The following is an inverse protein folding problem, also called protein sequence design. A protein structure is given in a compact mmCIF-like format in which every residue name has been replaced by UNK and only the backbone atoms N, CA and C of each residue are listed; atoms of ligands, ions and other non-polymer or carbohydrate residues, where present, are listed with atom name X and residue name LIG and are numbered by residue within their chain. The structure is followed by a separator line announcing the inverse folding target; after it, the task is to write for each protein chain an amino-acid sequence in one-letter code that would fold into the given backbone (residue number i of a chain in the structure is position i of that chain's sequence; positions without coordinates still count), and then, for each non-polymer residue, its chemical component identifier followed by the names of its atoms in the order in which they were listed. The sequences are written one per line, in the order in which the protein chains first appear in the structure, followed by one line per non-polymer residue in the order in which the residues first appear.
data_IF_508601614220
#
_entry.id   IF_508601614220
#
_cell.length_a   1.000
_cell.length_b   1.000
_cell.length_c   1.000
_cell.angle_alpha   90.00
_cell.angle_beta   90.00
_cell.angle_gamma   90.00
#
_symmetry.space_group_name_H-M   'P 1'
#
loop_
_entity.id
_entity.type
_entity.pdbx_description
1 polymer ?
#
# COMPACT_ATOMS: atom_id res chain seq x y z
N UNK A 1 1.39 4.44 -18.16
CA UNK A 1 2.01 5.63 -16.96
C UNK A 1 2.48 4.58 -16.05
N UNK A 2 3.75 4.07 -15.86
CA UNK A 2 4.51 3.63 -15.15
C UNK A 2 4.10 3.21 -13.70
N UNK A 3 3.15 2.49 -13.08
CA UNK A 3 3.50 1.98 -11.53
C UNK A 3 4.58 1.32 -11.31
N UNK A 4 5.96 2.40 -10.99
CA UNK A 4 7.13 1.96 -10.14
C UNK A 4 7.43 0.05 -10.53
N UNK A 5 6.61 -0.51 -10.97
CA UNK A 5 7.00 -2.31 -11.64
C UNK A 5 7.78 -2.38 -12.01
N UNK A 6 8.63 -2.52 -11.54
CA UNK A 6 10.19 -3.31 -12.11
C UNK A 6 9.69 -3.56 -13.82
N UNK A 7 10.39 -2.86 -14.64
CA UNK A 7 10.47 -2.62 -15.76
C UNK A 7 11.95 -3.23 -16.20
N UNK A 8 11.84 -4.49 -16.66
CA UNK A 8 13.47 -4.32 -17.26
C UNK A 8 13.44 -4.68 -19.01
N UNK A 9 14.63 -4.10 -19.75
CA UNK A 9 14.34 -4.59 -21.18
C UNK A 9 14.71 -6.00 -21.48
N UNK A 10 14.56 -6.75 -20.97
CA UNK A 10 15.18 -8.00 -21.00
C UNK A 10 13.99 -9.35 -20.29
N UNK A 11 13.05 -8.77 -18.80
CA UNK A 11 12.29 -9.29 -18.20
C UNK A 11 11.14 -7.99 -17.83
N UNK A 12 10.16 -8.12 -18.91
CA UNK A 12 8.83 -7.70 -18.41
C UNK A 12 8.13 -8.22 -16.67
N UNK A 13 8.24 -7.23 -16.42
CA UNK A 13 7.52 -7.30 -14.45
C UNK A 13 6.88 -6.95 -14.98
N UNK A 14 5.83 -8.44 -14.41
CA UNK A 14 3.99 -7.97 -14.82
C UNK A 14 3.67 -8.38 -13.16
N UNK A 15 2.31 -6.94 -12.92
CA UNK A 15 1.68 -7.90 -12.06
C UNK A 15 0.54 -8.88 -12.76
N UNK A 16 0.96 -9.72 -12.34
CA UNK A 16 -0.83 -10.39 -12.38
C UNK A 16 -2.17 -10.60 -11.93
N UNK A 17 -2.82 -10.37 -12.91
CA UNK A 17 -4.00 -10.16 -12.36
C UNK A 17 -4.60 -11.61 -13.01
N UNK A 18 -5.59 -12.19 -11.92
CA UNK A 18 -6.16 -13.60 -12.66
C UNK A 18 -7.55 -13.60 -13.62
N UNK A 19 -8.01 -12.82 -13.70
CA UNK A 19 -9.80 -12.41 -14.24
C UNK A 19 -10.05 -11.18 -14.23
N UNK A 20 -10.07 -10.17 -14.01
CA UNK A 20 -10.36 -8.96 -14.28
C UNK A 20 -9.22 -8.00 -13.41
N UNK A 21 -9.42 -6.77 -14.29
CA UNK A 21 -8.72 -5.33 -13.82
C UNK A 21 -9.00 -5.04 -12.29
N UNK A 22 -7.59 -5.60 -11.48
CA UNK A 22 -7.78 -5.11 -10.32
C UNK A 22 -7.27 -3.78 -9.69
N UNK A 23 -8.23 -2.60 -8.78
CA UNK A 23 -8.37 -1.81 -8.36
C UNK A 23 -6.72 -0.87 -8.98
N UNK A 24 -5.96 -1.97 -9.19
CA UNK A 24 -3.92 -1.31 -9.71
C UNK A 24 -4.13 -0.61 -11.26
N UNK A 25 -4.80 -1.15 -11.97
CA UNK A 25 -4.99 -1.03 -13.71
C UNK A 25 -3.84 -0.86 -14.08
N UNK A 26 -3.17 -2.31 -14.48
CA UNK A 26 -1.60 -2.09 -14.95
C UNK A 26 -2.37 -1.84 -16.44
N UNK A 27 -1.10 -1.26 -17.44
CA UNK A 27 -1.20 -1.55 -18.36
C UNK A 27 -0.53 -2.68 -18.81
N UNK A 28 0.62 -2.98 -18.39
CA UNK A 28 1.29 -3.91 -18.45
C UNK A 28 1.39 -5.18 -17.52
N UNK A 29 0.02 -5.68 -17.28
CA UNK A 29 -0.07 -6.87 -16.44
C UNK A 29 -0.36 -7.89 -17.40
N UNK A 30 0.07 -9.29 -16.95
CA UNK A 30 -0.35 -10.78 -17.51
C UNK A 30 -1.67 -11.04 -16.61
N UNK A 31 -2.40 -11.46 -17.82
CA UNK A 31 -3.31 -11.99 -17.32
C UNK A 31 -3.59 -13.38 -17.02
N UNK A 32 -4.09 -14.51 -16.41
CA UNK A 32 -4.44 -15.50 -16.08
C UNK A 32 -5.88 -15.91 -15.95
N UNK A 33 -6.38 -16.86 -16.59
CA UNK A 33 -7.91 -17.10 -16.84
C UNK A 33 -8.29 -18.38 -15.58
N UNK A 34 -7.30 -18.55 -14.75
CA UNK A 34 -6.95 -19.94 -13.76
C UNK A 34 -7.11 -19.41 -12.66
N UNK A 35 -7.01 -19.22 -11.01
CA UNK A 35 -6.59 -19.49 -9.87
C UNK A 35 -5.25 -19.42 -9.89
N UNK A 36 -4.20 -18.86 -9.61
CA UNK A 36 -3.01 -19.46 -9.24
C UNK A 36 -2.40 -19.58 -7.82
N UNK A 37 -1.70 -20.15 -7.79
CA UNK A 37 -1.03 -20.65 -6.38
C UNK A 37 0.24 -19.39 -6.27
N UNK A 38 0.90 -19.33 -4.62
CA UNK A 38 1.20 -18.49 -4.63
C UNK A 38 2.88 -18.39 -5.64
N UNK A 39 3.56 -19.89 -5.54
CA UNK A 39 4.62 -19.90 -6.12
C UNK A 39 4.15 -19.53 -8.10
N UNK A 40 3.08 -19.60 -8.96
CA UNK A 40 3.04 -19.82 -10.09
C UNK A 40 2.85 -18.06 -10.31
N UNK A 41 1.80 -17.45 -9.29
CA UNK A 41 1.77 -15.91 -8.99
C UNK A 41 2.98 -15.37 -9.00
N UNK A 42 4.04 -15.05 -7.69
CA UNK A 42 5.77 -15.15 -7.32
C UNK A 42 6.08 -15.23 -8.96
N UNK A 43 6.56 -16.46 -9.81
CA UNK A 43 7.45 -16.63 -10.91
C UNK A 43 6.48 -15.60 -12.03
N UNK A 44 5.11 -15.86 -12.32
CA UNK A 44 4.34 -14.76 -13.07
C UNK A 44 4.84 -13.28 -13.55
N UNK A 45 5.06 -12.73 -11.94
CA UNK A 45 5.49 -11.13 -12.26
C UNK A 45 6.88 -11.27 -11.56
N UNK A 46 7.77 -11.72 -11.61
CA UNK A 46 9.56 -12.45 -11.63
C UNK A 46 9.66 -11.90 -10.18
N UNK A 47 8.75 -12.36 -9.26
CA UNK A 47 9.26 -12.31 -8.04
C UNK A 47 9.93 -13.27 -7.07
N UNK A 48 10.35 -14.63 -7.82
CA UNK A 48 10.65 -16.03 -7.49
C UNK A 48 12.32 -15.52 -7.34
N UNK A 49 13.09 -14.47 -7.31
CA UNK A 49 14.77 -14.29 -7.25
C UNK A 49 14.90 -13.91 -5.52
N UNK A 50 16.27 -14.67 -5.56
CA UNK A 50 16.47 -14.19 -4.22
C UNK A 50 16.95 -13.45 -3.69
N UNK A 51 17.30 -13.19 -2.29
CA UNK A 51 18.25 -12.23 -1.81
C UNK A 51 19.62 -12.46 -1.38
N UNK A 52 20.39 -12.25 -0.71
CA UNK A 52 21.62 -12.62 -0.07
C UNK A 52 22.00 -10.83 -0.06
N UNK A 53 23.01 -11.10 1.98
CA UNK A 53 23.49 -10.18 1.96
C UNK A 53 24.82 -10.23 1.95
N UNK A 54 25.23 -9.20 1.20
CA UNK A 54 26.80 -8.64 0.80
C UNK A 54 27.62 -7.87 1.68
N UNK A 55 28.87 -7.49 1.84
CA UNK A 55 29.65 -7.08 2.38
C UNK A 55 29.25 -5.66 2.09
N UNK A 56 29.53 -4.42 2.55
CA UNK A 56 29.70 -3.23 2.68
C UNK A 56 30.98 -3.32 2.59
N UNK A 57 31.89 -1.87 0.85
CA UNK A 57 33.02 -1.74 1.16
C UNK A 57 33.17 -0.17 0.85
N UNK A 58 34.24 0.60 2.05
CA UNK A 58 34.33 1.97 1.52
C UNK A 58 34.77 1.96 0.47
N UNK A 59 34.33 2.91 -0.62
CA UNK A 59 35.19 3.27 -1.59
C UNK A 59 36.28 4.39 -1.75
N UNK A 60 37.57 4.43 -1.40
CA UNK A 60 38.69 5.25 -0.84
C UNK A 60 39.14 5.57 -2.59
N UNK A 61 39.50 7.10 -2.50
CA UNK A 61 40.21 7.68 -3.53
C UNK A 61 41.30 6.77 -4.10
N UNK A 62 41.93 6.39 -3.60
CA UNK A 62 43.07 5.23 -4.10
C UNK A 62 42.37 3.65 -4.76
N UNK A 63 41.29 3.40 -4.19
CA UNK A 63 40.53 2.10 -5.01
C UNK A 63 39.51 2.79 -5.78
N UNK A 64 38.93 4.05 -5.77
CA UNK A 64 38.11 4.58 -7.05
C UNK A 64 39.71 4.33 -8.05
N UNK A 65 40.67 5.36 -8.33
CA UNK A 65 41.84 5.25 -9.23
C UNK A 65 41.95 3.91 -9.75
N UNK A 66 42.46 3.04 -8.87
CA UNK A 66 42.41 1.94 -9.35
C UNK A 66 41.73 0.88 -9.89
N UNK A 67 40.38 1.41 -9.96
CA UNK A 67 39.22 0.70 -11.04
C UNK A 67 39.23 1.55 -12.03
N UNK A 68 39.38 3.07 -12.08
CA UNK A 68 39.53 3.78 -13.25
C UNK A 68 40.51 3.13 -13.98
N UNK A 69 41.64 2.93 -13.48
CA UNK A 69 42.88 2.64 -14.00
C UNK A 69 43.11 1.19 -14.43
N UNK A 70 41.79 0.53 -14.43
CA UNK A 70 41.49 -0.95 -14.72
C UNK A 70 42.90 -1.88 -14.28
N UNK A 71 42.91 -1.36 -13.00
CA UNK A 71 43.94 -1.70 -11.83
C UNK A 71 43.44 -3.33 -11.64
N UNK A 72 44.25 -4.23 -11.42
CA UNK A 72 43.75 -5.53 -10.32
C UNK A 72 43.33 -4.80 -8.62
N UNK A 73 41.98 -5.04 -8.19
CA UNK A 73 41.64 -5.11 -6.42
C UNK A 73 41.87 -6.16 -6.19
N UNK A 74 42.60 -6.91 -5.18
CA UNK A 74 42.85 -8.30 -4.28
C UNK A 74 41.77 -7.88 -3.70
N UNK A 75 41.36 -8.92 -2.69
CA UNK A 75 40.82 -9.11 -2.00
C UNK A 75 40.81 -9.11 -0.45
N UNK A 76 42.42 -9.01 -0.23
CA UNK A 76 43.02 -8.48 0.73
C UNK A 76 43.01 -7.02 1.21
N UNK A 77 42.72 -6.38 0.23
CA UNK A 77 42.74 -4.76 0.16
C UNK A 77 41.83 -4.28 0.18
N UNK A 78 40.54 -5.24 0.01
CA UNK A 78 38.90 -4.82 0.57
C UNK A 78 38.33 -5.20 1.39
N UNK A 79 39.00 -6.33 2.03
CA UNK A 79 38.82 -6.78 3.76
C UNK A 79 38.82 -5.80 4.49
N UNK A 80 39.90 -4.95 4.19
CA UNK A 80 40.47 -3.75 5.27
C UNK A 80 39.24 -2.67 5.40
N UNK A 81 38.32 -2.23 3.81
CA UNK A 81 38.04 -1.41 4.02
C UNK A 81 36.06 -1.73 3.87
N UNK A 82 36.20 -2.95 4.46
CA UNK A 82 34.92 -3.66 4.67
C UNK A 82 33.87 -2.25 6.03
N UNK A 83 32.68 -2.00 5.90
CA UNK A 83 31.53 -1.32 6.73
C UNK A 83 31.56 -2.75 7.56
N UNK A 84 31.98 -2.74 8.93
CA UNK A 84 31.42 -3.36 10.31
C UNK A 84 29.87 -2.85 10.43
N UNK A 85 28.80 -4.18 11.14
CA UNK A 85 27.54 -3.77 11.14
C UNK A 85 26.54 -3.70 10.28
N UNK A 86 27.21 -3.57 8.93
CA UNK A 86 25.86 -3.06 8.23
C UNK A 86 26.65 -4.19 6.81
N UNK A 87 25.32 -4.50 5.59
CA UNK A 87 25.05 -5.36 4.85
C UNK A 87 24.36 -4.55 3.85
N UNK A 88 24.60 -4.56 2.74
CA UNK A 88 23.72 -4.63 1.66
C UNK A 88 22.90 -5.84 1.07
N UNK A 89 21.54 -5.88 1.00
CA UNK A 89 20.38 -7.05 0.50
C UNK A 89 20.43 -6.77 -0.58
N UNK A 90 21.03 -7.69 -1.64
CA UNK A 90 21.02 -7.81 -2.91
C UNK A 90 20.55 -8.50 -3.50
N UNK A 91 19.50 -8.51 -5.15
CA UNK A 91 19.15 -9.56 -5.77
C UNK A 91 20.17 -10.50 -6.26
N UNK A 92 19.63 -11.51 -6.38
CA UNK A 92 21.05 -12.21 -7.25
C UNK A 92 20.96 -12.40 -8.69
N UNK A 93 19.62 -12.39 -8.97
CA UNK A 93 19.92 -12.40 -10.79
C UNK A 93 19.82 -11.12 -11.37
N UNK A 94 19.95 -9.74 -10.91
CA UNK A 94 20.01 -8.58 -11.34
C UNK A 94 21.23 -7.84 -10.68
N UNK A 95 21.45 -8.09 -9.93
CA UNK A 95 22.59 -7.93 -8.78
C UNK A 95 22.44 -6.42 -8.16
N UNK A 96 21.27 -6.49 -7.83
CA UNK A 96 20.69 -4.68 -7.34
C UNK A 96 20.82 -4.84 -6.00
N UNK A 97 21.35 -3.73 -5.52
CA UNK A 97 21.15 -3.42 -3.87
C UNK A 97 19.75 -2.89 -3.93
N UNK A 98 19.04 -3.53 -2.77
CA UNK A 98 17.93 -3.20 -2.07
C UNK A 98 17.78 -2.21 -1.36
N UNK A 99 18.65 -2.75 -0.15
CA UNK A 99 18.75 -2.01 1.08
C UNK A 99 20.30 -1.71 1.80
N UNK A 100 20.14 -1.39 2.24
CA UNK A 100 21.42 -1.27 3.90
C UNK A 100 20.50 -1.84 5.05
N UNK A 101 21.21 -2.81 5.69
CA UNK A 101 20.51 -3.80 6.60
C UNK A 101 21.51 -4.17 7.94
N UNK A 102 21.92 -4.23 9.22
CA UNK A 102 21.95 -4.90 10.04
C UNK A 102 22.80 -5.94 9.93
N UNK A 103 23.66 -6.20 10.62
CA UNK A 103 24.28 -8.18 10.35
C UNK A 103 23.39 -8.66 11.10
N UNK A 104 22.46 -8.59 11.70
CA UNK A 104 21.38 -9.31 12.19
C UNK A 104 20.26 -9.34 12.04
N UNK A 105 20.25 -9.08 10.72
CA UNK A 105 19.12 -8.56 9.74
C UNK A 105 19.01 -10.14 9.04
N UNK A 106 17.60 -10.58 9.32
CA UNK A 106 17.53 -11.93 8.49
C UNK A 106 16.69 -12.12 7.00
N UNK A 107 17.58 -12.16 6.36
CA UNK A 107 16.70 -12.28 4.67
C UNK A 107 15.51 -13.50 5.04
N UNK A 108 14.41 -13.03 4.63
CA UNK A 108 13.02 -13.48 4.23
C UNK A 108 13.29 -13.91 2.54
N UNK A 109 13.32 -14.87 2.33
CA UNK A 109 12.89 -15.20 0.65
C UNK A 109 11.54 -14.79 0.02
N UNK A 110 10.91 -14.64 -1.03
CA UNK A 110 9.87 -14.11 -1.46
C UNK A 110 8.54 -15.37 -1.05
N UNK A 111 9.46 -16.93 -1.42
CA UNK A 111 8.80 -17.63 -1.44
C UNK A 111 8.57 -18.70 -0.10
N UNK A 112 9.17 -17.79 0.73
CA UNK A 112 8.89 -18.01 2.40
C UNK A 112 8.24 -17.16 3.06
N UNK A 113 8.37 -15.75 2.46
CA UNK A 113 7.26 -14.96 2.63
C UNK A 113 6.24 -14.91 2.96
N UNK A 114 5.85 -15.67 1.65
CA UNK A 114 4.17 -16.10 1.34
C UNK A 114 3.38 -17.21 1.09
N UNK A 115 4.68 -18.42 1.64
CA UNK A 115 4.32 -19.66 1.85
C UNK A 115 2.36 -20.46 2.55
N UNK A 116 2.55 -19.35 3.22
CA UNK A 116 1.17 -19.28 3.87
C UNK A 116 -0.11 -19.25 3.32
N UNK A 117 0.17 -18.34 2.15
CA UNK A 117 -0.79 -17.58 1.37
C UNK A 117 -1.62 -18.82 0.42
N UNK A 118 -1.42 -20.04 0.07
CA UNK A 118 -1.97 -21.16 -0.41
C UNK A 118 -3.34 -21.74 0.31
N UNK A 119 -2.41 -22.14 1.64
CA UNK A 119 -3.41 -22.75 3.00
C UNK A 119 -4.29 -21.25 2.94
N UNK A 120 -4.38 -20.05 3.03
CA UNK A 120 -5.07 -19.09 3.34
C UNK A 120 -6.16 -19.16 2.46
N UNK A 121 -5.66 -19.30 0.95
CA UNK A 121 -6.67 -19.13 0.00
C UNK A 121 -7.12 -20.80 -0.80
N UNK A 122 -7.19 -21.67 0.14
CA UNK A 122 -7.61 -23.45 0.10
C UNK A 122 -8.62 -23.75 1.37
N UNK A 123 -8.91 -22.66 2.03
CA UNK A 123 -9.47 -22.55 3.23
C UNK A 123 -10.72 -23.43 3.50
N UNK A 124 -11.31 -23.37 2.59
CA UNK A 124 -12.66 -23.61 2.02
C UNK A 124 -14.08 -22.98 1.39
N UNK A 125 -14.81 -23.25 1.69
CA UNK A 125 -15.77 -22.53 0.60
C UNK A 125 -15.85 -20.94 1.49
N UNK A 126 -15.72 -20.08 0.49
CA UNK A 126 -15.38 -19.05 0.84
C UNK A 126 -14.25 -18.12 1.36
N UNK A 127 -12.91 -19.13 0.65
CA UNK A 127 -11.77 -18.73 1.02
C UNK A 127 -11.40 -17.79 0.06
N UNK A 128 -10.35 -16.52 0.03
CA UNK A 128 -10.38 -15.87 -1.14
C UNK A 128 -9.14 -17.00 -2.34
N UNK A 129 -8.95 -15.66 -3.73
CA UNK A 129 -7.91 -16.31 -4.52
C UNK A 129 -7.10 -14.88 -4.69
N UNK A 130 -5.85 -15.35 -5.00
CA UNK A 130 -4.96 -14.89 -5.99
C UNK A 130 -5.67 -14.03 -6.69
N UNK A 131 -5.67 -12.67 -6.57
CA UNK A 131 -6.13 -11.72 -8.13
C UNK A 131 -4.43 -11.28 -8.81
N UNK A 132 -3.75 -10.83 -7.49
CA UNK A 132 -2.31 -10.08 -8.57
C UNK A 132 -1.68 -10.23 -7.23
N UNK A 133 -0.67 -10.31 -8.23
CA UNK A 133 1.12 -10.14 -7.42
C UNK A 133 1.87 -9.29 -8.35
N UNK A 134 3.07 -8.39 -7.66
CA UNK A 134 3.69 -7.50 -7.99
C UNK A 134 5.44 -7.28 -7.47
N UNK A 135 6.03 -6.73 -8.40
CA UNK A 135 7.28 -6.61 -7.61
C UNK A 135 6.99 -5.00 -7.85
N UNK A 136 7.88 -4.30 -6.75
CA UNK A 136 7.81 -2.59 -6.33
C UNK A 136 8.94 -2.24 -6.77
N UNK A 137 9.67 -1.14 -6.94
CA UNK A 137 11.22 -0.61 -7.25
C UNK A 137 11.83 -1.63 -8.22
N UNK A 138 13.02 -2.21 -7.55
CA UNK A 138 13.79 -2.87 -7.50
C UNK A 138 14.13 -4.60 -7.27
N UNK A 139 12.89 -4.55 -6.52
CA UNK A 139 12.79 -5.59 -5.80
C UNK A 139 12.65 -5.14 -4.30
N UNK A 140 12.79 -3.93 -4.01
CA UNK A 140 12.58 -3.41 -3.03
C UNK A 140 11.86 -3.58 -1.80
N UNK A 141 10.37 -3.85 -2.51
CA UNK A 141 9.39 -4.67 -2.37
C UNK A 141 8.55 -5.93 -3.02
N UNK A 142 7.97 -6.94 -2.60
CA UNK A 142 6.73 -7.74 -3.34
C UNK A 142 5.41 -7.69 -2.58
N UNK A 143 4.58 -7.72 -3.29
CA UNK A 143 2.94 -7.83 -2.65
C UNK A 143 2.39 -8.95 -3.38
N UNK A 144 1.58 -9.36 -2.78
CA UNK A 144 0.81 -10.47 -3.02
C UNK A 144 -0.58 -10.31 -2.77
N UNK A 145 -1.66 -10.13 -3.69
CA UNK A 145 -3.50 -9.31 -3.33
C UNK A 145 -4.05 -10.89 -3.55
N UNK A 146 -4.84 -11.48 -2.59
CA UNK A 146 -5.85 -11.97 -2.38
C UNK A 146 -7.06 -11.32 -2.01
N UNK A 147 -8.29 -11.46 -2.97
CA UNK A 147 -9.34 -11.39 -3.48
C UNK A 147 -10.30 -12.32 -1.97
N UNK A 148 -11.40 -11.54 -1.69
CA UNK A 148 -12.70 -12.60 -1.37
C UNK A 148 -13.94 -12.75 -2.41
N UNK A 149 -14.66 -13.82 -1.92
CA UNK A 149 -15.08 -14.39 -3.32
C UNK A 149 -16.56 -13.77 -2.56
N UNK A 150 -17.10 -13.08 -1.38
CA UNK A 150 -17.91 -12.53 -0.94
C UNK A 150 -18.05 -11.06 -1.03
N UNK A 151 -18.30 -10.11 -1.69
CA UNK A 151 -18.36 -8.72 -1.33
C UNK A 151 -19.16 -8.53 -0.06
N UNK A 152 -19.06 -7.11 0.47
CA UNK A 152 -20.04 -6.30 1.38
C UNK A 152 -20.77 -5.57 0.45
N UNK A 153 -22.07 -5.70 0.51
CA UNK A 153 -23.43 -4.77 0.08
C UNK A 153 -23.71 -4.05 0.99
N UNK A 154 -23.81 -2.79 1.08
CA UNK A 154 -23.99 -1.70 1.88
C UNK A 154 -25.96 -1.38 2.04
N UNK A 155 -26.03 -1.50 2.57
CA UNK A 155 -27.93 -1.67 3.17
C UNK A 155 -28.63 -0.28 2.36
N UNK A 156 -28.02 0.46 2.28
CA UNK A 156 -28.76 1.92 1.49
C UNK A 156 -29.07 1.59 -0.18
N UNK A 157 -28.13 1.00 -0.91
CA UNK A 157 -28.24 0.89 -2.41
C UNK A 157 -27.53 -0.70 -2.66
N UNK A 158 -28.57 -1.19 -3.71
CA UNK A 158 -27.88 -2.18 -3.88
C UNK A 158 -26.40 -2.30 -4.95
N UNK A 159 -26.11 -1.28 -5.59
CA UNK A 159 -25.25 -1.25 -6.57
C UNK A 159 -23.82 -0.87 -5.85
N UNK A 160 -24.08 -0.48 -4.71
CA UNK A 160 -22.49 -0.08 -3.33
C UNK A 160 -22.41 -1.76 -3.40
N UNK A 161 -20.89 -1.99 -4.03
CA UNK A 161 -20.59 -3.03 -3.90
C UNK A 161 -19.00 -2.71 -3.34
N UNK A 162 -18.55 -3.07 -2.57
CA UNK A 162 -17.06 -3.11 -1.39
C UNK A 162 -16.92 -4.69 -1.50
N UNK A 163 -15.49 -4.70 -2.51
CA UNK A 163 -14.63 -6.01 -2.88
C UNK A 163 -13.69 -5.22 -1.63
N UNK A 164 -13.84 -7.20 -0.68
CA UNK A 164 -12.46 -7.46 0.83
C UNK A 164 -11.19 -7.83 -0.45
N UNK A 165 -10.22 -7.44 -0.11
CA UNK A 165 -9.11 -8.20 -0.19
C UNK A 165 -8.12 -7.96 0.93
N UNK A 166 -7.15 -8.95 0.74
CA UNK A 166 -5.75 -8.85 1.86
C UNK A 166 -4.74 -8.89 0.66
N UNK A 167 -3.80 -7.67 1.12
CA UNK A 167 -2.66 -7.71 0.44
C UNK A 167 -1.57 -8.05 1.75
N UNK A 168 -0.42 -8.90 0.80
CA UNK A 168 0.36 -9.37 1.76
C UNK A 168 1.60 -8.71 1.40
N UNK A 169 2.23 -8.35 1.65
CA UNK A 169 3.86 -7.51 1.44
C UNK A 169 4.90 -8.21 2.03
N UNK A 170 5.75 -8.21 1.44
CA UNK A 170 7.57 -8.35 2.40
C UNK A 170 8.53 -7.17 1.80
N UNK A 171 9.18 -6.86 2.37
CA UNK A 171 10.20 -5.95 1.87
C UNK A 171 11.90 -6.47 2.18
N UNK A 172 12.81 -5.97 1.55
CA UNK A 172 14.68 -6.62 1.39
C UNK A 172 14.80 -4.89 1.53
N UNK A 173 14.63 -4.09 2.07
CA UNK A 173 15.17 -2.76 2.29
C UNK A 173 15.30 -2.46 3.60
N UNK A 174 15.08 -3.41 5.00
CA UNK A 174 15.14 -3.02 5.90
C UNK A 174 14.40 -2.23 6.67
N UNK A 175 13.27 -1.90 6.11
CA UNK A 175 12.05 -0.62 6.08
C UNK A 175 11.03 -1.61 6.89
N UNK A 176 10.61 -2.74 5.85
CA UNK A 176 9.78 -3.25 6.19
C UNK A 176 9.72 -4.98 6.79
N UNK A 177 8.19 -5.33 7.68
CA UNK A 177 8.57 -6.35 7.61
C UNK A 177 7.05 -7.47 6.75
N UNK A 178 7.17 -8.57 6.81
CA UNK A 178 6.15 -9.26 6.03
C UNK A 178 4.83 -8.49 6.90
N UNK A 179 3.79 -8.13 5.83
CA UNK A 179 2.56 -7.60 6.65
C UNK A 179 1.55 -8.29 6.03
N UNK A 180 0.62 -8.25 6.59
CA UNK A 180 -1.13 -8.67 5.97
C UNK A 180 -1.65 -7.75 6.25
N UNK A 181 -2.64 -7.03 5.17
CA UNK A 181 -3.83 -6.32 5.54
C UNK A 181 -4.83 -5.91 4.66
N UNK A 182 -6.00 -6.22 4.83
CA UNK A 182 -7.45 -6.40 5.02
C UNK A 182 -7.75 -4.95 4.23
N UNK A 183 -8.12 -4.74 3.00
CA UNK A 183 -8.78 -3.43 2.26
C UNK A 183 -9.35 -3.88 1.50
N UNK A 184 -10.76 -2.94 2.27
CA UNK A 184 -11.86 -3.14 1.29
C UNK A 184 -11.55 -1.91 -0.05
N UNK A 185 -11.91 -2.70 -1.39
CA UNK A 185 -12.03 -1.23 -2.38
C UNK A 185 -13.63 -0.78 -3.08
N UNK A 186 -14.03 0.02 -2.91
CA UNK A 186 -15.63 0.07 -3.69
C UNK A 186 -15.43 0.06 -5.35
N UNK A 187 -16.13 -0.94 -5.55
CA UNK A 187 -16.12 -1.10 -7.27
C UNK A 187 -16.06 -0.41 -8.32
N UNK A 188 -17.30 0.68 -7.70
CA UNK A 188 -17.70 1.87 -8.64
C UNK A 188 -16.60 2.73 -8.87
N UNK A 189 -15.74 3.12 -8.42
CA UNK A 189 -14.90 4.15 -8.34
C UNK A 189 -13.54 3.97 -7.87
N UNK A 190 -12.98 2.34 -8.08
CA UNK A 190 -12.20 2.15 -7.30
C UNK A 190 -11.09 2.86 -5.87
N UNK A 191 -11.91 3.13 -4.89
CA UNK A 191 -11.23 4.05 -3.94
C UNK A 191 -10.82 2.60 -2.64
N UNK A 192 -9.85 2.64 -2.69
CA UNK A 192 -9.25 1.95 -1.20
C UNK A 192 -9.55 2.50 -0.01
N UNK A 193 -10.92 2.18 0.96
CA UNK A 193 -11.27 2.58 1.84
C UNK A 193 -10.48 1.73 2.89
N UNK A 194 -9.66 2.79 3.53
CA UNK A 194 -8.83 1.99 5.21
C UNK A 194 -9.93 2.61 5.97
N UNK A 195 -10.72 2.67 6.87
CA UNK A 195 -11.20 2.73 7.71
C UNK A 195 -10.58 2.21 9.41
N UNK A 196 -10.06 3.42 10.00
CA UNK A 196 -9.47 2.84 11.50
C UNK A 196 -10.22 2.20 12.34
N UNK A 197 -9.72 1.66 13.16
CA UNK A 197 -9.97 0.26 13.96
C UNK A 197 -8.92 0.83 14.81
N UNK A 198 -9.58 0.82 16.41
CA UNK A 198 -8.64 1.64 17.32
C UNK A 198 -7.83 0.73 18.17
N UNK A 199 -8.25 -1.45 17.34
CA UNK A 199 -7.23 -1.91 17.54
C UNK A 199 -6.56 -2.54 16.66
N UNK A 200 -5.93 -1.83 15.65
CA UNK A 200 -5.18 -2.24 14.28
C UNK A 200 -5.77 -3.36 13.84
N UNK A 201 -7.02 -3.79 13.67
CA UNK A 201 -7.78 -5.13 13.21
C UNK A 201 -7.25 -5.51 11.96
N UNK A 202 -7.20 -5.06 10.83
CA UNK A 202 -7.09 -5.23 9.83
C UNK A 202 -5.58 -5.58 9.05
N UNK A 203 -4.50 -5.07 10.45
CA UNK A 203 -3.27 -5.20 10.00
C UNK A 203 -2.58 -6.20 10.60
N UNK A 204 -1.60 -7.04 10.47
CA UNK A 204 -0.52 -7.98 10.55
C UNK A 204 0.63 -8.01 10.69
N UNK A 205 1.94 -8.08 11.14
CA UNK A 205 2.75 -8.06 11.34
C UNK A 205 3.57 -8.97 11.82
N UNK A 206 4.84 -9.48 10.75
CA UNK A 206 5.50 -10.60 11.05
C UNK A 206 7.06 -9.87 10.61
N UNK A 207 7.18 -10.29 11.66
CA UNK A 207 9.23 -8.95 11.60
C UNK A 207 10.19 -10.01 10.95
N UNK A 208 10.97 -9.57 10.06
CA UNK A 208 12.03 -10.27 9.74
C UNK A 208 12.94 -11.36 10.99
N UNK A 209 12.84 -11.71 11.40
CA UNK A 209 13.84 -12.74 12.83
C UNK A 209 14.08 -13.53 12.45
N UNK A 210 15.37 -14.49 12.44
CA UNK A 210 16.09 -15.09 11.91
C UNK A 210 15.41 -17.11 12.05
N UNK A 211 13.92 -16.61 12.75
CA UNK A 211 13.10 -18.19 13.08
C UNK A 211 12.34 -18.14 12.14
N UNK A 212 12.29 -17.16 11.00
CA UNK A 212 10.90 -17.84 10.45
C UNK A 212 11.19 -19.00 9.28
N UNK A 213 11.35 -20.13 9.79
CA UNK A 213 11.91 -21.78 8.99
C UNK A 213 10.65 -22.70 9.12
N UNK A 214 9.57 -22.45 10.22
CA UNK A 214 8.81 -23.57 10.85
C UNK A 214 7.19 -23.53 9.68
N UNK A 215 7.20 -24.93 8.68
CA UNK A 215 6.08 -24.82 8.32
C UNK A 215 4.69 -24.59 9.24
N UNK A 216 4.53 -25.03 10.18
CA UNK A 216 3.81 -24.97 11.16
C UNK A 216 3.01 -23.89 11.57
N UNK A 217 4.25 -22.93 11.01
CA UNK A 217 3.87 -21.31 11.93
C UNK A 217 2.77 -21.11 10.45
N UNK A 218 3.08 -21.38 9.37
CA UNK A 218 2.37 -21.20 8.41
C UNK A 218 0.79 -21.18 8.52
N UNK A 219 0.41 -22.44 8.90
CA UNK A 219 -1.29 -23.10 8.89
C UNK A 219 -1.72 -21.92 9.83
N UNK A 220 -1.06 -21.94 11.00
CA UNK A 220 -1.80 -20.76 12.68
C UNK A 220 -1.45 -19.48 11.81
N UNK A 221 -0.51 -18.73 10.68
CA UNK A 221 -0.58 -17.75 10.46
C UNK A 221 -1.73 -17.27 9.23
N UNK A 222 -1.87 -18.26 8.55
CA UNK A 222 -3.32 -18.11 7.61
C UNK A 222 -4.49 -18.40 8.36
N UNK A 223 -4.61 -18.73 9.51
CA UNK A 223 -5.81 -18.74 10.14
C UNK A 223 -5.87 -17.81 11.10
N UNK A 224 -4.92 -17.16 11.47
CA UNK A 224 -5.08 -15.44 11.83
C UNK A 224 -5.40 -14.77 11.25
N UNK A 225 -4.72 -14.86 9.95
CA UNK A 225 -5.27 -13.56 8.42
C UNK A 225 -6.93 -13.86 8.18
N UNK A 226 -7.39 -15.09 8.22
CA UNK A 226 -9.06 -15.55 8.21
C UNK A 226 -9.48 -14.96 9.54
N UNK A 227 -9.42 -15.03 10.85
CA UNK A 227 -9.28 -14.28 12.03
C UNK A 227 -9.79 -12.84 12.01
N UNK A 228 -8.62 -12.59 11.42
CA UNK A 228 -8.60 -10.95 11.43
C UNK A 228 -9.54 -10.39 10.21
N UNK A 229 -9.71 -10.87 9.12
CA UNK A 229 -10.81 -10.73 8.17
C UNK A 229 -12.31 -10.73 8.54
N UNK A 230 -12.56 -11.65 9.33
CA UNK A 230 -13.70 -11.55 9.78
C UNK A 230 -14.31 -10.10 10.43
N UNK A 231 -13.48 -10.15 11.57
CA UNK A 231 -13.54 -9.59 12.42
C UNK A 231 -13.38 -7.79 12.17
N UNK A 232 -12.63 -8.01 11.03
CA UNK A 232 -12.38 -6.42 10.44
C UNK A 232 -13.56 -6.13 9.49
N UNK A 233 -14.19 -7.39 8.87
CA UNK A 233 -15.70 -6.84 8.05
C UNK A 233 -17.02 -6.44 9.17
N UNK A 234 -17.00 -7.05 9.82
CA UNK A 234 -18.25 -6.81 10.75
C UNK A 234 -17.99 -5.60 11.25
N UNK A 235 -16.89 -5.43 12.12
CA UNK A 235 -16.52 -4.14 12.11
C UNK A 235 -16.64 -2.59 11.35
N UNK A 236 -16.18 -3.17 9.56
CA UNK A 236 -16.06 -2.50 8.43
C UNK A 236 -17.41 -2.02 8.18
N UNK A 237 -18.17 -3.11 8.26
CA UNK A 237 -20.01 -3.12 7.78
C UNK A 237 -20.77 -1.96 8.69
N UNK A 238 -20.11 -2.13 9.77
CA UNK A 238 -20.83 -0.89 11.08
C UNK A 238 -20.86 0.23 10.93
N UNK A 239 -19.44 0.32 10.78
CA UNK A 239 -18.77 1.47 10.70
C UNK A 239 -19.32 2.57 9.40
N UNK A 240 -19.25 1.79 8.49
CA UNK A 240 -19.95 2.31 7.22
C UNK A 240 -21.41 2.62 7.21
N UNK A 241 -22.12 1.86 8.19
CA UNK A 241 -23.31 1.63 7.92
C UNK A 241 -23.64 3.23 8.84
N UNK A 242 -22.70 3.08 10.51
CA UNK A 242 -22.80 3.99 10.73
C UNK A 242 -22.65 6.16 10.10
N UNK A 243 -21.23 5.73 9.60
CA UNK A 243 -21.11 7.10 8.34
C UNK A 243 -22.67 7.51 7.81
N UNK A 244 -23.42 6.35 7.21
CA UNK A 244 -24.35 6.80 6.49
C UNK A 244 -25.45 7.39 7.02
N UNK A 245 -25.67 7.19 8.13
CA UNK A 245 -26.47 7.90 9.01
C UNK A 245 -26.35 9.16 9.72
N UNK A 246 -24.90 9.59 9.36
CA UNK A 246 -24.53 11.06 9.94
C UNK A 246 -24.62 11.63 8.77
N UNK A 247 -25.57 13.09 8.91
CA UNK A 247 -26.14 14.23 8.54
C UNK A 247 -25.01 15.36 8.55
N UNK A 248 -24.60 16.27 7.29
CA UNK A 248 -23.68 17.25 7.77
C UNK A 248 -24.27 18.66 6.77
N UNK A 249 -23.84 19.58 7.37
CA UNK A 249 -23.90 20.61 6.50
C UNK A 249 -22.95 20.99 5.90
N UNK A 250 -23.17 21.73 5.02
CA UNK A 250 -22.14 22.63 3.92
C UNK A 250 -20.81 22.53 4.83
N UNK A 251 -21.01 23.41 5.44
CA UNK A 251 -20.26 24.05 6.64
C UNK A 251 -19.48 22.99 7.28
N UNK A 252 -19.63 21.81 7.82
CA UNK A 252 -19.03 20.90 8.38
C UNK A 252 -18.39 20.21 7.56
N UNK A 253 -19.26 19.56 6.19
CA UNK A 253 -17.97 19.24 4.63
C UNK A 253 -17.10 20.34 4.92
N UNK A 254 -17.34 21.27 4.29
CA UNK A 254 -16.24 22.41 4.19
C UNK A 254 -14.94 22.09 5.52
N UNK A 255 -15.58 22.41 6.95
CA UNK A 255 -14.36 22.31 7.88
C UNK A 255 -13.58 20.88 8.13
N UNK A 256 -13.98 19.87 8.02
CA UNK A 256 -13.27 18.29 8.06
C UNK A 256 -13.05 18.13 6.61
N UNK A 257 -12.99 18.76 5.51
CA UNK A 257 -12.50 18.47 4.52
C UNK A 257 -10.96 19.66 4.98
N UNK A 258 -11.44 20.51 4.94
CA UNK A 258 -9.77 21.47 5.09
C UNK A 258 -9.24 21.01 6.34
N UNK A 259 -9.90 20.23 7.09
CA UNK A 259 -8.90 19.62 8.42
C UNK A 259 -8.11 18.47 8.63
N UNK A 260 -8.85 17.81 7.75
CA UNK A 260 -8.27 16.59 6.35
C UNK A 260 -7.33 16.71 6.39
N UNK A 261 -6.82 17.58 5.41
CA UNK A 261 -6.07 18.10 4.54
C UNK A 261 -4.33 19.15 5.11
N UNK A 262 -5.02 19.89 5.73
CA UNK A 262 -4.03 20.60 6.80
C UNK A 262 -3.30 20.19 7.33
N UNK A 263 -2.06 20.75 7.51
CA UNK A 263 -0.92 20.22 8.53
C UNK A 263 -1.51 21.41 10.16
N UNK A 264 -1.41 21.05 11.26
CA UNK A 264 -1.34 21.83 12.68
C UNK A 264 -1.21 23.55 12.40
N UNK A 265 -0.53 23.68 11.41
CA UNK A 265 0.73 24.95 11.28
C UNK A 265 -0.67 26.00 10.11
N UNK A 266 -0.73 25.21 9.27
CA UNK A 266 -1.79 25.69 7.72
C UNK A 266 -3.02 26.18 8.39
N UNK A 267 -4.15 25.08 9.38
CA UNK A 267 -5.23 25.21 10.17
C UNK A 267 -4.88 26.61 11.28
N UNK A 268 -3.89 26.32 12.19
CA UNK A 268 -3.99 27.59 12.47
C UNK A 268 -3.54 28.80 12.20
N UNK A 269 -3.20 28.70 11.03
CA UNK A 269 -3.19 30.23 10.10
C UNK A 269 -4.96 30.53 9.26
N UNK A 270 -5.22 28.78 9.23
CA UNK A 270 -6.67 28.87 8.59
C UNK A 270 -7.93 29.49 9.69
N UNK A 271 -7.77 29.43 10.69
CA UNK A 271 -8.23 29.82 11.83
C UNK A 271 -8.40 31.17 12.05
N UNK A 272 -7.11 31.98 12.14
CA UNK A 272 -6.87 33.05 12.22
C UNK A 272 -7.02 34.07 11.38
N UNK A 273 -7.53 33.62 10.08
CA UNK A 273 -7.98 33.95 8.86
C UNK A 273 -9.68 33.90 9.02
N UNK A 274 -10.04 33.32 10.13
CA UNK A 274 -11.40 33.41 10.06
C UNK A 274 -11.91 32.23 9.55
N UNK A 275 -11.28 31.49 9.22
CA UNK A 275 -11.46 29.91 8.52
C UNK A 275 -12.24 30.41 6.94
N UNK A 276 -11.40 31.48 6.27
CA UNK A 276 -11.56 31.90 5.00
C UNK A 276 -10.09 31.02 4.14
N UNK A 277 -10.94 30.21 2.89
CA UNK A 277 -9.80 29.61 2.60
C UNK A 277 -8.96 30.58 1.23
N UNK A 278 -9.74 31.56 0.73
CA UNK A 278 -9.58 32.49 -0.04
C UNK A 278 -8.66 33.40 0.45
N UNK A 279 -8.13 33.84 1.55
CA UNK A 279 -7.30 34.70 2.57
C UNK A 279 -5.91 34.42 1.85
N UNK A 280 -4.90 35.39 1.57
CA UNK A 280 -3.71 35.34 1.31
C UNK A 280 -2.81 34.71 1.94
N UNK A 281 -3.06 35.11 3.39
CA UNK A 281 -2.00 34.06 4.07
C UNK A 281 -2.42 32.12 3.80
N UNK A 282 -3.30 31.84 3.33
CA UNK A 282 -3.26 30.46 2.71
C UNK A 282 -2.61 30.70 1.43
N UNK A 283 -1.84 29.54 1.08
CA UNK A 283 -1.04 29.10 -0.06
C UNK A 283 -1.83 28.60 -1.53
N UNK A 284 -1.45 28.96 -2.17
CA UNK A 284 -2.32 28.27 -3.55
C UNK A 284 -2.42 27.39 -3.82
N UNK A 285 -1.13 26.27 -3.37
CA UNK A 285 -1.39 24.86 -2.98
C UNK A 285 -2.14 24.31 -1.86
N UNK A 286 -2.79 24.98 -0.88
CA UNK A 286 -3.67 24.12 -0.28
C UNK A 286 -4.93 24.48 -0.47
N UNK A 287 -5.31 25.87 -1.96
CA UNK A 287 -6.27 26.10 -1.90
C UNK A 287 -6.71 25.42 -3.02
N UNK A 288 -5.84 24.90 -3.60
CA UNK A 288 -6.14 24.04 -5.05
C UNK A 288 -6.31 22.72 -4.67
N UNK A 289 -5.65 21.70 -3.63
CA UNK A 289 -5.98 20.71 -3.10
C UNK A 289 -7.56 21.02 -2.60
N UNK A 290 -7.59 22.00 -1.75
CA UNK A 290 -8.96 22.13 -1.11
C UNK A 290 -10.51 21.84 -2.04
N UNK A 291 -9.97 22.66 -3.19
CA UNK A 291 -10.94 22.80 -4.46
C UNK A 291 -11.15 21.54 -4.81
N UNK A 292 -9.82 21.05 -5.11
CA UNK A 292 -9.97 19.83 -5.83
C UNK A 292 -10.59 18.38 -4.97
N UNK A 293 -10.49 18.28 -3.70
CA UNK A 293 -11.43 17.23 -2.52
C UNK A 293 -12.41 17.91 -2.96
N UNK A 294 -12.84 19.33 -3.16
CA UNK A 294 -14.84 19.26 -2.71
C UNK A 294 -15.35 19.20 -4.20
N UNK A 295 -14.58 19.41 -5.45
CA UNK A 295 -15.25 18.65 -6.65
C UNK A 295 -14.82 17.48 -6.57
N UNK A 296 -14.26 16.48 -5.58
CA UNK A 296 -14.53 15.18 -5.50
C UNK A 296 -15.36 14.43 -4.84
N UNK A 297 -15.84 15.49 -3.80
CA UNK A 297 -16.50 14.95 -2.75
C UNK A 297 -18.08 15.09 -3.67
N UNK A 298 -18.19 16.23 -4.35
CA UNK A 298 -19.51 16.26 -5.11
C UNK A 298 -19.79 15.74 -6.58
N UNK A 299 -18.90 15.56 -7.30
CA UNK A 299 -18.69 15.08 -7.99
C UNK A 299 -18.26 13.49 -9.39
N UNK A 300 -17.23 13.34 -8.01
CA UNK A 300 -16.08 11.82 -8.06
C UNK A 300 -17.36 11.02 -8.24
N UNK A 301 -16.67 9.80 -8.99
CA UNK A 301 -17.17 8.86 -9.45
C UNK A 301 -17.89 8.11 -8.50
N UNK A 302 -18.99 7.33 -8.30
CA UNK A 302 -19.80 7.23 -7.43
C UNK A 302 -20.03 7.77 -6.44
N UNK A 303 -20.52 8.78 -6.51
CA UNK A 303 -21.04 9.98 -5.36
C UNK A 303 -22.48 9.84 -5.31
N UNK A 304 -22.58 9.90 -6.84
CA UNK A 304 -23.91 9.77 -6.80
C UNK A 304 -25.12 8.59 -6.31
N UNK A 305 -24.30 7.84 -6.32
CA UNK A 305 -25.21 6.45 -5.29
C UNK A 305 -25.34 6.72 -3.95
N UNK A 306 -24.89 7.33 -3.30
CA UNK A 306 -24.11 7.70 -2.28
C UNK A 306 -25.50 9.19 -1.19
N UNK A 307 -26.10 9.39 -0.49
CA UNK A 307 -26.71 10.38 0.09
C UNK A 307 -25.95 11.30 0.42
N UNK A 308 -26.33 12.79 -0.35
CA UNK A 308 -25.26 13.48 -0.70
C UNK A 308 -25.21 14.13 1.07
N UNK A 309 -24.17 14.73 1.70
CA UNK A 309 -24.07 15.18 2.56
C UNK A 309 -24.08 14.45 4.09
N UNK A 310 -24.28 12.85 3.74
CA UNK A 310 -24.08 12.13 5.08
C UNK A 310 -22.17 12.12 5.01
N UNK A 311 -22.18 11.20 6.39
CA UNK A 311 -20.61 11.44 6.61
C UNK A 311 -20.20 10.17 5.29
N UNK A 312 -20.83 9.00 4.66
CA UNK A 312 -20.41 8.13 4.24
C UNK A 312 -19.87 8.99 2.86
N UNK A 313 -20.73 9.94 2.24
CA UNK A 313 -20.27 10.74 1.09
C UNK A 313 -19.37 11.73 1.20
N UNK A 314 -19.05 12.47 2.34
CA UNK A 314 -17.62 12.87 2.65
C UNK A 314 -16.62 12.23 2.99
N UNK A 315 -17.19 10.69 3.58
CA UNK A 315 -15.26 9.71 3.65
C UNK A 315 -15.09 9.18 2.08
N UNK A 316 -16.12 8.55 1.71
CA UNK A 316 -16.25 8.46 -0.03
C UNK A 316 -15.38 9.34 -0.14
N UNK A 317 -15.74 10.66 -0.87
CA UNK A 317 -15.25 11.87 -1.41
C UNK A 317 -13.90 11.91 -0.97
N UNK A 318 -13.32 11.83 0.12
CA UNK A 318 -11.77 11.89 0.69
C UNK A 318 -10.74 10.80 0.19
N UNK A 319 -11.78 9.97 0.62
CA UNK A 319 -10.66 8.52 -0.31
C UNK A 319 -10.57 8.28 -1.66
N UNK A 320 -11.78 8.36 -2.34
CA UNK A 320 -11.36 9.43 -4.23
C UNK A 320 -10.70 9.80 -4.43
N UNK A 321 -10.78 11.12 -3.17
CA UNK A 321 -9.27 11.80 -3.60
C UNK A 321 -8.06 11.93 -3.51
N UNK A 322 -7.72 10.82 -2.33
CA UNK A 322 -5.97 10.37 -2.15
C UNK A 322 -5.90 8.92 -3.14
N UNK A 323 -7.07 8.52 -3.19
CA UNK A 323 -6.68 7.01 -3.88
C UNK A 323 -6.37 7.66 -5.64
N UNK A 324 -7.40 8.92 -6.22
CA UNK A 324 -7.18 8.78 -7.48
C UNK A 324 -6.97 9.96 -8.04
N UNK A 325 -6.44 11.11 -7.50
CA UNK A 325 -6.68 12.48 -7.59
C UNK A 325 -5.41 13.45 -7.37
N UNK A 326 -5.21 12.97 -5.94
CA UNK A 326 -4.15 13.83 -5.50
C UNK A 326 -2.76 13.37 -5.92
N UNK A 327 -2.60 11.64 -6.19
CA UNK A 327 -1.39 11.19 -7.02
C UNK A 327 -0.89 12.06 -8.22
N UNK A 328 -1.96 12.80 -8.91
CA UNK A 328 -1.52 12.88 -9.89
C UNK A 328 -0.87 14.08 -9.76
N UNK A 329 -1.04 15.36 -8.63
CA UNK A 329 -0.17 16.31 -8.77
C UNK A 329 1.04 15.99 -8.08
N UNK A 330 1.63 14.55 -7.47
CA UNK A 330 2.85 14.39 -7.39
C UNK A 330 3.91 13.10 -8.57
N UNK A 331 2.71 12.85 -9.76
CA UNK A 331 3.31 12.29 -10.66
C UNK A 331 4.86 12.53 -11.83
N UNK A 332 4.79 14.23 -11.28
CA UNK A 332 5.68 14.71 -12.22
C UNK A 332 7.22 14.43 -12.35
N UNK A 333 7.83 13.05 -11.56
CA UNK A 333 8.64 12.04 -11.81
C UNK A 333 8.65 11.01 -11.53
N UNK A 334 7.94 10.14 -12.44
CA UNK A 334 8.00 8.37 -12.51
C UNK A 334 8.06 7.76 -11.52
N UNK A 335 8.57 8.30 -10.14
CA UNK A 335 8.62 7.57 -9.44
C UNK A 335 7.58 7.04 -7.82
N UNK A 336 6.45 7.05 -8.39
CA UNK A 336 4.86 7.53 -7.68
C UNK A 336 4.15 6.15 -7.24
N UNK A 337 4.21 5.08 -8.08
CA UNK A 337 3.39 3.97 -7.83
C UNK A 337 3.91 3.26 -6.43
N UNK A 338 4.94 2.91 -5.72
CA UNK A 338 5.49 2.52 -4.33
C UNK A 338 5.24 3.75 -3.56
N UNK A 339 5.07 4.89 -3.98
CA UNK A 339 5.10 5.91 -2.98
C UNK A 339 3.44 5.88 -3.05
N UNK A 340 2.47 5.93 -3.93
CA UNK A 340 1.57 5.69 -3.85
C UNK A 340 0.82 5.06 -2.92
N UNK A 341 1.50 3.49 -3.40
CA UNK A 341 0.94 2.32 -2.94
C UNK A 341 1.74 2.40 -1.09
N UNK A 342 2.18 3.07 -0.68
CA UNK A 342 2.76 2.72 0.76
C UNK A 342 1.85 4.17 1.42
N UNK A 343 2.31 5.15 0.63
CA UNK A 343 1.11 6.11 1.25
C UNK A 343 -0.48 5.90 1.65
N UNK A 344 -0.82 4.89 0.91
CA UNK A 344 -2.75 4.67 0.89
C UNK A 344 -2.19 3.38 2.48
N UNK A 345 -1.71 2.50 2.17
CA UNK A 345 -1.32 1.54 3.52
C UNK A 345 -0.75 1.74 4.84
N UNK A 346 0.10 3.11 4.26
CA UNK A 346 0.61 3.26 5.63
C UNK A 346 0.96 4.76 5.93
N UNK A 347 0.86 5.31 4.54
CA UNK A 347 1.62 6.60 5.10
C UNK A 347 0.84 7.86 5.20
N UNK A 348 0.71 8.94 4.27
CA UNK A 348 0.25 10.00 4.55
C UNK A 348 -1.18 10.33 4.01
N UNK A 349 -1.43 9.43 2.93
CA UNK A 349 -2.89 9.20 2.61
C UNK A 349 -3.92 8.26 3.32
N UNK A 350 -3.06 7.28 4.44
CA UNK A 350 -3.93 6.43 5.11
C UNK A 350 -4.09 7.35 6.32
N UNK A 351 -3.62 8.00 7.01
CA UNK A 351 -3.14 8.95 7.91
C UNK A 351 -4.78 9.72 7.71
N UNK A 352 -4.59 10.41 6.50
CA UNK A 352 -6.02 11.03 5.85
C UNK A 352 -6.82 10.60 6.15
N UNK A 353 -6.71 9.63 5.92
CA UNK A 353 -8.26 8.58 6.02
C UNK A 353 -8.65 8.38 7.10
N UNK A 354 -8.19 8.06 7.89
CA UNK A 354 -7.90 7.76 9.31
C UNK A 354 -8.55 9.13 9.85
N UNK A 355 -7.99 10.14 9.67
CA UNK A 355 -8.51 11.39 10.27
C UNK A 355 -9.91 12.20 10.13
N UNK A 356 -10.19 12.08 8.62
CA UNK A 356 -11.31 12.12 8.05
C UNK A 356 -12.16 11.22 9.01
N UNK A 357 -12.11 10.14 8.83
CA UNK A 357 -13.37 9.21 9.53
C UNK A 357 -13.29 9.76 11.39
N UNK A 358 -12.51 9.53 12.00
CA UNK A 358 -12.80 10.29 13.50
C UNK A 358 -13.06 11.60 13.34
N UNK A 359 -13.15 12.51 12.83
CA UNK A 359 -13.29 14.07 12.40
C UNK A 359 -15.07 13.79 12.35
N UNK A 360 -15.10 12.73 11.62
CA UNK A 360 -16.36 12.35 10.46
C UNK A 360 -17.90 12.10 11.59
N UNK A 361 -17.24 10.94 12.53
CA UNK A 361 -17.46 10.61 13.76
C UNK A 361 -17.89 11.71 14.83
N UNK A 362 -17.23 12.39 15.23
CA UNK A 362 -16.94 13.48 16.36
C UNK A 362 -17.59 14.39 16.08
N UNK A 363 -18.42 14.63 14.49
CA UNK A 363 -19.47 15.70 13.99
C UNK A 363 -20.90 15.48 14.01
N UNK A 364 -21.03 14.15 14.54
CA UNK A 364 -22.30 13.79 14.97
C UNK A 364 -22.95 13.86 16.42
#
# INVERSE_FOLDING_TARGET
MSHNIESNEQRQSYSIISTEPTWHHLENAKYYDKPLTTIEALQGCNADFEVEKQPIVALTPELVGMIENGQIVNASMLKELIIDGSKATMRLDSHKTLGIVSDKYGVVQNAQAFDFIDAFCTGGSGAPCIESAGVLGNGERVFVCAKFPQPIRLAHKDNDIIEMYVVFTTSHDGKGAVTAMVTPTRVVCNNTLNAAFKNNSGRWNVRHTCNVGNHLTNIAEASRAMGLYEVYKQEFEGRMEQLSKIHLTDKDVDMISARTLMTDDVWKTFAKVGYNINDDEISTRTRNQFEALKQTIYSGVGQDIIETNSGLHLYNGVTCYLSNVAPKDWASNGKNAEKQFTSLMSGTAYDRQQKAFDLILNAA
#
